data_IF_380586455341
#
_entry.id   IF_380586455341
#
_cell.length_a   1.000
_cell.length_b   1.000
_cell.length_c   1.000
_cell.angle_alpha   90.00
_cell.angle_beta   90.00
_cell.angle_gamma   90.00
#
_symmetry.space_group_name_H-M   'P 1'
#
loop_
_entity.id
_entity.type
_entity.pdbx_description
1 polymer ?
#
# COMPACT_ATOMS: atom_id res chain seq x y z
N UNK A 1 -1.52 0.19 -10.50
CA UNK A 1 -1.11 0.41 -11.28
C UNK A 1 -0.53 1.76 -11.96
N UNK A 2 -0.68 2.74 -11.21
CA UNK A 2 -0.68 4.17 -11.44
C UNK A 2 0.83 4.31 -11.48
N UNK A 3 1.91 3.74 -10.48
CA UNK A 3 2.81 3.69 -10.32
C UNK A 3 3.26 2.32 -11.26
N UNK A 4 4.28 2.36 -12.28
CA UNK A 4 4.47 0.99 -13.02
C UNK A 4 5.29 0.13 -12.49
N UNK A 5 5.95 0.35 -11.37
CA UNK A 5 6.24 -0.52 -10.76
C UNK A 5 6.00 -1.17 -9.58
N UNK A 6 5.16 -0.99 -9.34
CA UNK A 6 4.02 -1.30 -8.05
C UNK A 6 3.10 -2.88 -8.34
N UNK A 7 3.93 -3.65 -8.79
CA UNK A 7 2.98 -5.31 -9.41
C UNK A 7 3.05 -5.43 -8.57
N UNK A 8 2.98 -5.65 -7.07
CA UNK A 8 1.67 -6.24 -6.16
C UNK A 8 0.78 -5.71 -6.14
N UNK A 9 0.40 -4.90 -6.08
CA UNK A 9 -1.46 -3.99 -6.73
C UNK A 9 -2.06 -4.37 -7.65
N UNK A 10 -0.82 -4.15 -8.85
CA UNK A 10 -1.14 -4.58 -9.88
C UNK A 10 -2.27 -6.18 -10.13
N UNK A 11 -1.01 -7.40 -9.52
CA UNK A 11 -1.63 -8.42 -9.49
C UNK A 11 -3.05 -8.72 -8.13
N UNK A 12 -2.62 -7.98 -6.98
CA UNK A 12 -3.93 -7.80 -6.34
C UNK A 12 -5.22 -7.68 -7.17
N UNK A 13 -5.46 -6.78 -7.56
CA UNK A 13 -6.39 -6.36 -8.90
C UNK A 13 -6.99 -7.29 -10.06
N UNK A 14 -5.89 -7.96 -10.51
CA UNK A 14 -5.94 -9.16 -11.05
C UNK A 14 -6.56 -10.45 -10.73
N UNK A 15 -6.07 -10.78 -9.70
CA UNK A 15 -6.53 -11.61 -8.76
C UNK A 15 -8.20 -11.39 -8.63
N UNK A 16 -8.89 -10.31 -8.33
CA UNK A 16 -10.39 -9.99 -8.03
C UNK A 16 -10.94 -9.88 -9.17
N UNK A 17 -9.86 -9.36 -10.69
CA UNK A 17 -10.76 -9.45 -11.90
C UNK A 17 -11.14 -11.27 -12.12
N UNK A 18 -10.14 -12.00 -11.80
CA UNK A 18 -10.49 -13.10 -12.14
C UNK A 18 -11.30 -13.78 -11.26
N UNK A 19 -11.46 -13.21 -9.87
CA UNK A 19 -12.50 -13.90 -9.38
C UNK A 19 -14.06 -13.18 -9.45
N UNK A 20 -13.80 -12.18 -10.00
CA UNK A 20 -15.03 -11.49 -10.96
C UNK A 20 -15.43 -12.28 -12.21
N UNK A 21 -14.86 -12.54 -12.79
CA UNK A 21 -14.89 -13.37 -14.27
C UNK A 21 -15.55 -14.79 -13.14
N UNK A 22 -15.70 -15.66 -12.69
CA UNK A 22 -16.25 -16.51 -12.35
C UNK A 22 -17.60 -16.65 -11.20
N UNK A 23 -17.72 -15.57 -10.48
CA UNK A 23 -18.84 -14.98 -9.54
C UNK A 23 -18.86 -13.62 -9.82
N UNK A 24 -19.71 -13.24 -11.29
CA UNK A 24 -20.08 -11.72 -11.33
C UNK A 24 -20.92 -11.26 -10.25
N UNK A 25 -20.77 -9.75 -9.81
CA UNK A 25 -20.84 -9.20 -9.02
C UNK A 25 -22.25 -8.58 -9.11
N UNK A 26 -22.71 -8.21 -7.88
CA UNK A 26 -24.38 -7.47 -7.89
C UNK A 26 -24.06 -6.16 -7.90
N UNK A 27 -23.83 -5.35 -9.35
CA UNK A 27 -23.83 -3.84 -9.17
C UNK A 27 -22.93 -3.63 -9.85
N UNK A 28 -22.08 -2.78 -9.86
CA UNK A 28 -20.88 -2.45 -10.75
C UNK A 28 -20.02 -2.30 -10.56
N UNK A 29 -18.69 -2.76 -10.93
CA UNK A 29 -17.50 -2.45 -10.16
C UNK A 29 -16.31 -1.66 -11.48
N UNK A 30 -15.86 -0.93 -11.25
CA UNK A 30 -14.67 -0.38 -12.16
C UNK A 30 -13.64 -0.55 -11.78
N UNK A 31 -12.87 -1.09 -12.72
CA UNK A 31 -11.48 -1.58 -11.67
C UNK A 31 -10.46 -1.54 -13.09
N UNK A 32 -9.20 -0.85 -12.60
CA UNK A 32 -8.35 -0.08 -13.57
C UNK A 32 -7.08 -1.15 -12.91
N UNK A 33 -6.90 -2.28 -13.59
CA UNK A 33 -5.21 -2.98 -12.99
C UNK A 33 -4.27 -2.68 -13.55
N UNK A 34 -4.02 -2.02 -14.79
CA UNK A 34 -2.75 -1.42 -15.07
C UNK A 34 -3.13 0.03 -15.08
N UNK A 35 -2.42 1.55 -15.40
CA UNK A 35 -2.55 2.33 -15.57
C UNK A 35 -1.63 2.72 -16.24
N UNK A 36 -0.08 3.17 -15.97
CA UNK A 36 1.25 3.50 -16.35
C UNK A 36 1.72 1.85 -17.32
N UNK A 37 1.03 1.62 -17.98
CA UNK A 37 1.55 0.03 -18.91
C UNK A 37 3.39 0.95 -19.09
N UNK A 38 3.97 1.25 -19.46
CA UNK A 38 4.78 2.20 -20.23
C UNK A 38 5.91 2.29 -18.88
N UNK A 39 5.58 2.55 -17.87
CA UNK A 39 6.51 2.52 -16.58
C UNK A 39 6.53 1.51 -16.28
N UNK A 40 5.62 0.27 -16.16
CA UNK A 40 5.69 -0.95 -16.06
C UNK A 40 6.71 -1.38 -16.71
N UNK A 41 6.56 -1.82 -17.99
CA UNK A 41 7.50 -2.22 -18.78
C UNK A 41 8.96 -2.05 -18.45
N UNK A 42 9.27 -0.44 -18.25
CA UNK A 42 10.95 -0.02 -17.99
C UNK A 42 10.81 -0.17 -16.50
N UNK A 43 9.85 -1.00 -15.82
CA UNK A 43 10.51 -0.95 -14.46
C UNK A 43 10.37 0.39 -13.48
N UNK A 44 9.71 1.36 -13.80
CA UNK A 44 9.71 2.56 -13.65
C UNK A 44 8.42 2.95 -12.97
N UNK A 45 8.61 3.87 -11.42
CA UNK A 45 7.26 4.41 -10.95
C UNK A 45 7.19 5.57 -11.73
N UNK A 46 7.52 6.26 -12.53
CA UNK A 46 7.15 7.18 -13.15
C UNK A 46 6.32 7.06 -14.53
N UNK A 47 6.13 8.13 -14.62
CA UNK A 47 5.56 8.36 -16.56
C UNK A 47 6.88 8.11 -17.47
N UNK A 48 7.26 7.53 -18.35
CA UNK A 48 8.13 7.22 -19.06
C UNK A 48 9.03 8.35 -19.62
N UNK A 49 7.92 9.61 -20.64
CA UNK A 49 8.23 10.39 -20.92
C UNK A 49 8.64 11.66 -20.56
N UNK A 50 8.33 12.06 -19.43
CA UNK A 50 8.82 13.58 -18.34
C UNK A 50 8.74 13.15 -17.08
N UNK A 51 8.97 12.01 -16.61
CA UNK A 51 9.16 11.76 -15.44
C UNK A 51 8.31 12.12 -14.21
N UNK A 52 7.12 12.33 -14.72
CA UNK A 52 5.90 12.84 -13.68
C UNK A 52 5.54 12.00 -12.81
N UNK A 53 4.92 11.78 -11.47
CA UNK A 53 4.06 10.99 -10.76
C UNK A 53 2.71 11.12 -11.17
N UNK A 54 1.94 9.97 -11.93
CA UNK A 54 0.93 10.55 -12.33
C UNK A 54 -0.66 11.22 -10.94
N UNK A 55 0.04 10.37 -9.55
CA UNK A 55 -0.66 9.86 -9.10
C UNK A 55 -0.17 11.74 -8.05
N UNK A 56 0.04 12.37 -9.08
CA UNK A 56 0.45 14.17 -8.53
C UNK A 56 -0.44 15.03 -9.51
N UNK A 57 -1.19 14.39 -10.27
CA UNK A 57 -1.75 14.94 -11.39
C UNK A 57 -3.10 14.99 -10.95
N UNK A 58 -4.14 14.22 -10.50
CA UNK A 58 -5.56 14.95 -10.26
C UNK A 58 -5.72 15.78 -9.64
N UNK A 59 -6.56 16.21 -9.83
CA UNK A 59 -7.89 15.33 -10.97
C UNK A 59 -7.63 15.56 -12.51
N UNK A 60 -6.18 16.31 -12.69
CA UNK A 60 -6.47 15.88 -14.01
C UNK A 60 -7.19 17.26 -14.70
N UNK A 61 -6.82 17.46 -16.26
CA UNK A 61 -7.78 18.15 -17.21
C UNK A 61 -8.04 16.92 -18.56
N UNK A 62 -9.13 17.35 -19.21
CA UNK A 62 -9.82 16.39 -20.20
C UNK A 62 -8.62 17.53 -21.23
N UNK A 63 -8.22 19.10 -21.49
CA UNK A 63 -7.46 19.41 -22.83
C UNK A 63 -5.92 19.47 -22.44
N UNK A 64 -5.37 19.00 -20.88
CA UNK A 64 -4.04 18.89 -20.55
C UNK A 64 -3.20 18.02 -21.31
N UNK A 65 -2.10 18.15 -20.74
CA UNK A 65 -1.32 16.37 -21.44
C UNK A 65 -1.57 15.47 -21.48
N UNK A 66 -0.82 14.29 -21.38
CA UNK A 66 -0.91 13.13 -21.50
C UNK A 66 -1.10 12.52 -20.01
N UNK A 67 -0.41 12.89 -19.16
CA UNK A 67 -0.41 12.26 -17.46
C UNK A 67 -1.95 13.07 -17.02
N UNK A 68 -2.34 14.36 -17.57
CA UNK A 68 -2.97 15.15 -17.00
C UNK A 68 -4.49 14.89 -17.98
N UNK A 69 -4.68 14.18 -18.83
CA UNK A 69 -5.87 13.44 -19.60
C UNK A 69 -6.21 12.02 -18.89
N UNK A 70 -4.95 11.39 -18.76
CA UNK A 70 -5.17 9.51 -18.00
C UNK A 70 -5.92 10.22 -16.41
N UNK A 71 -5.74 11.37 -15.55
CA UNK A 71 -5.87 11.68 -14.05
C UNK A 71 -7.35 12.08 -14.43
N UNK A 72 -7.57 13.02 -15.16
CA UNK A 72 -9.24 13.30 -15.52
C UNK A 72 -9.53 12.02 -16.33
N UNK A 73 -9.58 11.09 -17.14
CA UNK A 73 -10.55 10.09 -17.37
C UNK A 73 -10.94 8.72 -16.10
N UNK A 74 -9.76 8.61 -15.78
CA UNK A 74 -9.83 8.14 -13.95
C UNK A 74 -11.51 8.75 -13.62
N UNK A 75 -11.07 10.09 -13.08
CA UNK A 75 -11.82 10.99 -12.17
C UNK A 75 -13.26 10.65 -12.83
N UNK A 76 -13.46 11.03 -14.12
CA UNK A 76 -14.33 11.06 -15.02
C UNK A 76 -15.60 9.62 -14.83
N UNK A 77 -14.38 8.50 -14.74
CA UNK A 77 -14.96 7.23 -14.94
C UNK A 77 -15.27 6.87 -13.36
N UNK A 78 -15.16 7.25 -12.35
CA UNK A 78 -15.35 6.86 -10.87
C UNK A 78 -16.40 7.22 -9.90
N UNK A 79 -17.26 7.74 -10.81
CA UNK A 79 -18.76 7.22 -10.09
C UNK A 79 -18.99 6.34 -9.07
N UNK A 80 -19.03 6.20 -8.13
CA UNK A 80 -18.55 4.98 -6.98
C UNK A 80 -19.35 5.60 -5.40
N UNK A 81 -19.82 4.33 -4.85
CA UNK A 81 -19.99 4.56 -3.14
C UNK A 81 -18.94 4.56 -2.09
N UNK A 82 -17.73 3.86 -3.08
CA UNK A 82 -16.76 3.69 -2.58
C UNK A 82 -15.76 3.49 -3.30
N UNK A 83 -14.18 4.26 -3.30
CA UNK A 83 -13.11 4.54 -3.98
C UNK A 83 -11.72 3.56 -3.58
N UNK A 84 -11.25 2.82 -4.17
CA UNK A 84 -9.99 2.28 -3.60
C UNK A 84 -8.66 2.21 -4.30
N UNK A 85 -8.19 2.89 -3.42
CA UNK A 85 -6.73 3.12 -4.81
C UNK A 85 -5.56 2.30 -3.83
N UNK A 86 -5.51 0.86 -4.83
CA UNK A 86 -3.81 -0.07 -4.18
C UNK A 86 -2.93 0.24 -4.44
N UNK A 87 -1.35 0.44 -3.97
CA UNK A 87 -0.40 0.39 -3.97
C UNK A 87 0.47 -0.74 -3.63
N UNK A 88 1.71 -0.45 -3.89
CA UNK A 88 2.97 -1.41 -2.91
C UNK A 88 3.62 -0.42 -2.45
N UNK A 89 4.55 -0.81 -1.72
CA UNK A 89 5.19 -0.35 -0.70
C UNK A 89 6.29 0.26 -1.90
N UNK A 90 7.24 1.31 -1.19
CA UNK A 90 8.43 1.96 -2.22
C UNK A 90 9.44 0.59 -2.41
N UNK A 91 10.41 0.84 -4.10
CA UNK A 91 11.52 -0.14 -3.55
C UNK A 91 12.30 -0.22 -2.53
N UNK A 92 12.19 0.47 -1.73
CA UNK A 92 13.87 0.03 -0.65
C UNK A 92 13.01 -0.66 0.84
N UNK A 93 11.44 -0.28 0.70
CA UNK A 93 10.88 -1.20 1.90
C UNK A 93 9.52 -2.23 1.36
N UNK A 94 9.06 -3.25 1.80
CA UNK A 94 8.46 -4.21 1.98
C UNK A 94 7.39 -3.69 3.03
N UNK A 95 6.21 -4.00 2.63
CA UNK A 95 4.84 -3.35 3.66
C UNK A 95 4.07 -4.48 4.02
N UNK A 96 3.49 -4.86 5.04
CA UNK A 96 2.60 -5.99 5.46
C UNK A 96 1.22 -5.15 4.85
N UNK A 97 0.20 -5.51 4.15
CA UNK A 97 -1.08 -4.99 3.49
C UNK A 97 -1.84 -4.69 4.62
N UNK A 98 -2.10 -3.31 4.06
CA UNK A 98 -2.59 -2.17 5.40
C UNK A 98 -3.66 -1.67 4.51
N UNK A 99 -4.67 -0.83 5.32
CA UNK A 99 -5.32 0.20 4.76
C UNK A 99 -5.48 1.53 5.81
N UNK A 100 -4.82 2.20 4.86
CA UNK A 100 -4.94 4.08 5.37
C UNK A 100 -5.91 4.74 5.54
N UNK A 101 -6.47 5.29 6.60
CA UNK A 101 -7.73 5.78 6.51
C UNK A 101 -7.79 7.05 7.29
N UNK A 102 -9.27 7.71 7.33
CA UNK A 102 -9.22 8.67 8.35
C UNK A 102 -9.28 7.81 9.85
N UNK A 103 -9.27 9.14 10.79
CA UNK A 103 -9.42 8.43 12.29
C UNK A 103 -11.15 8.03 12.36
N UNK A 104 -12.64 8.08 11.47
CA UNK A 104 -13.76 8.22 11.64
C UNK A 104 -14.36 8.28 10.49
N UNK A 105 -15.91 7.69 10.57
CA UNK A 105 -16.60 7.62 9.23
C UNK A 105 -16.28 6.59 8.31
N UNK A 106 -17.37 6.47 7.12
CA UNK A 106 -17.35 5.47 6.34
C UNK A 106 -16.10 4.96 5.71
N UNK A 107 -15.44 5.12 5.42
CA UNK A 107 -13.95 5.02 5.20
C UNK A 107 -12.91 4.16 5.83
N UNK A 108 -13.45 4.11 7.46
CA UNK A 108 -12.88 3.40 8.37
C UNK A 108 -13.69 2.32 8.78
N UNK A 109 -14.92 2.39 8.12
CA UNK A 109 -15.69 1.56 8.38
C UNK A 109 -15.44 -0.02 7.29
N UNK A 110 -15.14 0.94 5.75
CA UNK A 110 -14.53 0.22 4.40
C UNK A 110 -13.62 -1.01 4.83
N UNK A 111 -13.12 -0.18 5.59
CA UNK A 111 -11.28 -0.64 5.95
C UNK A 111 -11.49 -1.85 6.70
N UNK A 112 -12.09 -1.31 8.14
CA UNK A 112 -12.19 -2.64 8.87
C UNK A 112 -12.71 -4.06 8.24
N UNK A 113 -14.06 -3.62 7.54
CA UNK A 113 -14.88 -4.87 6.81
C UNK A 113 -13.65 -5.43 5.82
N UNK A 114 -12.50 -4.32 4.96
CA UNK A 114 -11.52 -5.33 4.17
C UNK A 114 -10.85 -6.55 4.79
N UNK A 115 -10.65 -6.50 6.32
CA UNK A 115 -9.70 -7.47 7.19
C UNK A 115 -8.93 -7.66 6.83
N UNK A 116 -7.71 -6.55 6.35
CA UNK A 116 -6.37 -6.40 6.23
C UNK A 116 -5.34 -6.80 7.39
N UNK A 117 -4.42 -7.01 7.45
CA UNK A 117 -3.58 -7.53 8.72
C UNK A 117 -3.53 -6.07 9.22
N UNK A 118 -3.57 -4.81 8.64
CA UNK A 118 -3.56 -3.64 9.65
C UNK A 118 -4.77 -2.43 8.98
N UNK A 119 -5.09 -2.13 9.88
CA UNK A 119 -6.30 -0.56 9.70
C UNK A 119 -5.11 0.07 10.31
N UNK A 120 -4.72 1.01 9.71
CA UNK A 120 -3.98 2.53 9.63
C UNK A 120 -4.71 3.27 9.83
N UNK A 121 -5.10 4.42 11.39
CA UNK A 121 -6.10 5.12 11.20
C UNK A 121 -5.03 6.21 11.18
N UNK A 122 -5.22 7.27 10.57
CA UNK A 122 -4.38 8.60 10.11
C UNK A 122 -5.25 10.14 10.29
N UNK A 123 -4.91 10.77 11.59
CA UNK A 123 -5.35 12.42 11.48
C UNK A 123 -5.79 13.27 9.95
N UNK A 124 -6.80 13.47 10.06
CA UNK A 124 -7.39 14.18 9.24
C UNK A 124 -6.35 15.08 7.96
N UNK A 125 -5.36 15.84 8.75
CA UNK A 125 -4.28 16.75 8.18
C UNK A 125 -3.57 15.98 7.71
N UNK A 126 -3.22 14.86 7.75
CA UNK A 126 -2.43 14.05 7.10
C UNK A 126 -3.08 12.60 6.37
N UNK A 127 -4.24 12.35 6.05
CA UNK A 127 -4.57 11.89 5.16
C UNK A 127 -4.53 12.77 3.95
N UNK A 128 -4.05 11.91 3.08
CA UNK A 128 -3.44 12.10 1.67
C UNK A 128 -4.71 13.18 0.67
N UNK A 129 -4.28 14.28 1.08
CA UNK A 129 -5.26 15.43 0.26
C UNK A 129 -4.73 15.32 -1.28
N UNK A 130 -3.30 15.10 -1.37
CA UNK A 130 -2.84 14.80 -2.63
C UNK A 130 -3.19 13.63 -3.59
N UNK A 131 -3.11 13.82 -4.79
CA UNK A 131 -2.83 12.60 -5.21
C UNK A 131 -4.49 12.05 -5.86
N UNK A 132 -4.95 10.71 -6.06
CA UNK A 132 -5.79 10.24 -6.34
C UNK A 132 -7.20 9.79 -5.16
N UNK A 133 -6.51 9.48 -3.97
CA UNK A 133 -7.39 9.73 -2.52
C UNK A 133 -8.21 10.96 -2.20
N UNK A 134 -7.04 11.97 -2.60
CA UNK A 134 -6.96 13.11 -1.91
C UNK A 134 -8.35 14.00 -3.28
N UNK A 135 -8.19 13.75 -4.45
CA UNK A 135 -8.94 14.13 -5.55
C UNK A 135 -10.56 13.54 -5.23
N UNK A 136 -11.02 12.49 -4.90
CA UNK A 136 -11.80 11.84 -4.78
C UNK A 136 -12.56 11.93 -3.57
N UNK A 137 -12.09 12.29 -2.64
CA UNK A 137 -12.51 13.27 -1.39
C UNK A 137 -12.92 14.39 -1.61
N UNK A 138 -12.19 15.04 -2.30
CA UNK A 138 -12.18 16.20 -2.10
C UNK A 138 -13.73 17.06 -3.51
N UNK A 139 -14.22 15.22 -4.02
CA UNK A 139 -15.23 15.45 -4.80
C UNK A 139 -16.07 14.88 -4.28
N UNK A 140 -16.32 14.54 -3.03
CA UNK A 140 -17.61 13.89 -1.92
C UNK A 140 -17.12 12.84 -2.30
N UNK A 141 -16.44 11.84 -2.37
CA UNK A 141 -16.74 10.55 -2.54
C UNK A 141 -15.89 10.47 -1.18
N UNK A 142 -16.33 8.78 -0.89
CA UNK A 142 -15.56 8.11 -0.16
C UNK A 142 -14.29 6.93 -0.74
N UNK A 143 -13.12 7.33 -0.32
CA UNK A 143 -11.96 7.05 -0.58
C UNK A 143 -10.77 6.06 0.34
N UNK A 144 -10.46 5.38 -0.23
CA UNK A 144 -9.59 4.71 1.05
C UNK A 144 -8.41 3.96 -0.04
N UNK A 145 -6.91 3.84 1.27
CA UNK A 145 -5.86 3.64 0.33
C UNK A 145 -5.03 2.12 0.67
N UNK A 146 -5.14 1.28 -0.33
CA UNK A 146 -4.88 -0.36 0.47
C UNK A 146 -2.88 -0.03 -0.11
N UNK A 147 -1.94 -0.46 1.03
CA UNK A 147 -0.82 -0.42 0.51
C UNK A 147 -0.17 -1.80 1.01
N UNK A 148 0.73 -2.32 0.17
CA UNK A 148 0.73 -3.89 0.50
C UNK A 148 2.24 -4.02 -0.20
N UNK A 149 3.15 -5.13 0.37
CA UNK A 149 3.97 -5.76 -0.35
C UNK A 149 5.67 -4.69 -0.61
N UNK A 150 6.08 -4.84 -1.76
CA UNK A 150 7.06 -3.62 -1.90
C UNK A 150 7.10 -3.62 -3.76
N UNK A 151 7.58 -2.18 -4.34
CA UNK A 151 7.57 -2.16 -5.61
C UNK A 151 9.05 -2.82 -6.29
N UNK A 152 8.93 -3.45 -7.22
CA UNK A 152 9.83 -3.66 -8.25
C UNK A 152 9.64 -5.77 -8.26
N UNK A 153 9.24 -5.51 -7.12
CA UNK A 153 9.25 -7.18 -7.12
C UNK A 153 7.72 -8.28 -6.87
N UNK A 154 7.20 -9.28 -7.18
CA UNK A 154 6.17 -9.52 -6.92
C UNK A 154 6.36 -10.92 -5.60
N UNK A 155 5.33 -10.09 -4.79
CA UNK A 155 4.83 -11.27 -3.88
C UNK A 155 3.48 -12.14 -3.45
N UNK A 156 3.38 -12.80 -4.20
CA UNK A 156 2.16 -13.37 -4.31
C UNK A 156 0.89 -13.45 -3.00
N UNK A 157 1.80 -13.58 -1.86
CA UNK A 157 1.49 -13.97 -0.77
C UNK A 157 0.55 -12.82 -0.13
N UNK A 158 1.64 -11.49 -0.15
CA UNK A 158 1.10 -10.44 0.23
C UNK A 158 0.13 -9.77 -0.89
N UNK A 159 0.25 -9.84 -2.51
CA UNK A 159 -1.00 -9.36 -2.98
C UNK A 159 -2.38 -10.22 -2.84
N UNK A 160 -2.56 -11.51 -2.63
CA UNK A 160 -3.13 -12.55 -2.48
C UNK A 160 -4.00 -12.15 -0.93
N UNK A 161 -3.73 -11.81 0.12
CA UNK A 161 -3.93 -10.88 1.16
C UNK A 161 -4.80 -9.30 0.53
N UNK A 162 -4.32 -8.98 0.39
CA UNK A 162 -4.79 -7.30 -0.37
C UNK A 162 -5.90 -8.23 -1.39
N UNK A 163 -5.72 -8.59 -2.29
CA UNK A 163 -7.38 -9.13 -2.93
C UNK A 163 -8.72 -9.57 -2.07
N UNK A 164 -8.00 -10.91 -1.45
CA UNK A 164 -9.22 -10.97 -0.46
C UNK A 164 -9.91 -9.91 0.39
N UNK A 165 -8.96 -8.82 0.72
CA UNK A 165 -9.61 -7.84 1.00
C UNK A 165 -10.52 -6.85 0.26
N UNK A 166 -9.84 -7.05 -0.48
CA UNK A 166 -10.86 -6.53 -1.59
C UNK A 166 -12.01 -7.08 -2.12
N UNK A 167 -12.16 -8.52 -1.99
CA UNK A 167 -13.52 -8.73 -2.31
C UNK A 167 -14.37 -9.39 -1.11
N UNK A 168 -13.94 -9.28 0.29
CA UNK A 168 -14.65 -9.12 1.48
C UNK A 168 -15.16 -7.61 1.44
N UNK A 169 -14.36 -6.35 1.30
CA UNK A 169 -15.30 -5.15 0.77
C UNK A 169 -16.75 -5.68 0.52
N UNK A 170 -16.26 -5.88 -1.37
CA UNK A 170 -17.38 -6.46 -1.95
C UNK A 170 -18.56 -7.56 -1.40
N UNK A 171 -17.90 -8.65 -0.75
CA UNK A 171 -18.97 -8.99 0.37
C UNK A 171 -20.21 -8.23 0.86
N UNK A 172 -19.17 -7.36 1.83
CA UNK A 172 -20.02 -6.65 2.98
C UNK A 172 -20.85 -5.87 2.02
N UNK A 173 -20.30 -5.10 0.97
CA UNK A 173 -21.27 -4.82 0.01
C UNK A 173 -22.40 -5.25 -0.39
N UNK A 174 -22.62 -6.58 -0.24
CA UNK A 174 -23.42 -7.76 -0.33
C UNK A 174 -23.59 -8.03 -2.62
N UNK A 175 -22.06 -7.36 -2.51
CA UNK A 175 -22.34 -7.60 -4.18
C UNK A 175 -21.73 -8.69 -4.77
N UNK A 176 -20.87 -9.36 -3.61
CA UNK A 176 -21.00 -10.92 -3.60
C UNK A 176 -20.68 -11.58 -2.69
N UNK A 177 -20.76 -13.29 -2.26
CA UNK A 177 -20.82 -13.93 -1.58
C UNK A 177 -19.20 -13.46 -0.73
N UNK A 178 -19.48 -14.43 0.89
CA UNK A 178 -18.62 -13.71 1.81
C UNK A 178 -17.38 -14.87 1.32
N UNK A 179 -16.05 -14.20 1.65
CA UNK A 179 -15.03 -14.40 1.31
C UNK A 179 -13.90 -14.95 2.57
N UNK A 180 -14.13 -16.31 2.91
CA UNK A 180 -13.39 -16.31 4.43
C UNK A 180 -13.25 -15.33 5.90
N UNK A 181 -12.61 -15.60 6.61
CA UNK A 181 -12.69 -14.71 7.78
C UNK A 181 -11.26 -13.38 7.87
N UNK A 182 -12.00 -12.30 8.00
CA UNK A 182 -10.94 -11.63 8.52
C UNK A 182 -9.30 -11.95 8.96
N UNK A 183 -8.35 -11.17 8.62
CA UNK A 183 -7.23 -11.58 8.91
C UNK A 183 -6.89 -10.21 9.82
N UNK A 184 -7.41 -9.36 10.25
CA UNK A 184 -7.24 -8.02 11.08
C UNK A 184 -6.44 -8.84 12.15
N UNK A 185 -4.89 -7.64 12.50
CA UNK A 185 -3.75 -8.24 13.47
C UNK A 185 -3.79 -6.87 14.74
N UNK A 186 -4.27 -5.96 13.44
CA UNK A 186 -4.10 -4.55 14.29
C UNK A 186 -4.93 -3.50 13.87
N UNK A 187 -5.71 -2.21 14.45
CA UNK A 187 -6.05 -1.59 13.79
C UNK A 187 -5.28 -0.27 15.07
N UNK A 188 -5.02 0.60 14.52
CA UNK A 188 -3.62 1.07 15.06
C UNK A 188 -3.66 2.83 14.62
N UNK A 189 -3.32 4.05 14.89
CA UNK A 189 -2.99 5.33 15.09
C UNK A 189 -1.06 5.34 15.55
N UNK A 190 -1.17 6.36 15.02
CA UNK A 190 0.22 6.78 15.00
C UNK A 190 0.72 6.72 16.21
N UNK A 191 0.43 6.67 17.21
CA UNK A 191 0.65 6.73 18.69
C UNK A 191 1.37 4.41 18.96
N UNK A 192 0.83 4.24 18.26
CA UNK A 192 0.85 3.05 18.16
C UNK A 192 2.03 2.37 17.46
N UNK A 193 2.58 3.20 16.77
CA UNK A 193 3.42 2.63 15.92
C UNK A 193 5.12 2.76 16.59
N UNK A 194 5.83 2.34 16.27
CA UNK A 194 7.36 1.94 16.70
C UNK A 194 7.90 2.37 15.67
N UNK A 195 8.88 3.01 15.47
CA UNK A 195 9.79 3.24 13.94
C UNK A 195 10.75 3.38 14.46
N UNK A 196 11.92 2.61 13.81
CA UNK A 196 13.55 2.27 13.93
C UNK A 196 14.31 2.79 12.31
N UNK A 197 14.89 3.51 12.57
CA UNK A 197 15.71 4.11 11.84
C UNK A 197 17.51 3.52 12.26
N UNK A 198 17.95 3.96 10.80
CA UNK A 198 19.11 3.92 10.89
C UNK A 198 20.23 4.79 11.55
N UNK A 199 21.01 4.51 13.02
CA UNK A 199 21.84 5.46 13.82
C UNK A 199 22.82 5.73 12.63
N UNK A 200 23.82 5.25 11.51
CA UNK A 200 24.50 5.01 11.41
C UNK A 200 24.52 4.78 9.06
N UNK A 201 25.63 4.37 8.11
CA UNK A 201 25.41 3.78 7.54
C UNK A 201 26.06 3.02 7.18
N UNK A 202 25.37 1.88 6.47
CA UNK A 202 25.97 0.43 5.78
C UNK A 202 24.91 -0.38 5.30
N UNK A 203 25.20 -1.84 5.75
CA UNK A 203 24.03 -3.08 5.22
C UNK A 203 23.29 -2.98 6.26
N UNK A 204 22.02 -2.62 6.16
CA UNK A 204 20.92 -3.07 7.05
C UNK A 204 20.40 -4.88 6.96
N UNK A 205 20.85 -5.81 7.78
CA UNK A 205 20.08 -7.08 7.44
C UNK A 205 19.45 -7.34 8.78
N UNK A 206 18.47 -7.77 8.15
CA UNK A 206 17.13 -8.06 8.39
C UNK A 206 16.98 -9.10 9.27
N UNK A 207 16.29 -9.13 10.84
CA UNK A 207 15.88 -10.88 11.45
C UNK A 207 14.48 -11.32 11.52
N UNK A 208 13.69 -10.03 10.75
CA UNK A 208 12.46 -10.19 10.72
C UNK A 208 11.64 -10.23 9.61
N UNK A 209 10.61 -10.08 9.47
CA UNK A 209 9.85 -10.47 8.19
C UNK A 209 8.67 -9.55 8.70
N UNK A 210 7.92 -8.98 7.21
CA UNK A 210 6.56 -8.39 8.07
C UNK A 210 5.68 -9.42 7.90
N UNK A 211 4.62 -8.82 9.25
CA UNK A 211 3.87 -9.78 9.88
C UNK A 211 3.96 -10.56 10.81
N UNK A 212 5.64 -10.91 11.48
CA UNK A 212 6.32 -11.35 12.25
C UNK A 212 5.56 -10.71 13.92
N UNK A 213 5.57 -12.04 14.64
CA UNK A 213 5.10 -11.07 16.17
C UNK A 213 6.71 -10.98 16.84
N UNK A 214 6.68 -9.71 17.86
CA UNK A 214 7.78 -9.29 18.14
C UNK A 214 7.38 -9.16 19.63
N UNK A 215 8.59 -9.40 20.26
CA UNK A 215 8.67 -8.78 21.76
C UNK A 215 9.41 -7.95 22.29
N UNK A 216 9.68 -7.29 23.24
CA UNK A 216 10.70 -6.19 24.13
C UNK A 216 11.72 -7.43 24.10
N UNK A 217 12.73 -6.51 23.29
CA UNK A 217 14.09 -7.35 23.54
C UNK A 217 14.29 -8.34 22.20
N UNK A 218 13.44 -8.36 21.27
CA UNK A 218 13.64 -9.05 20.06
C UNK A 218 14.02 -8.51 19.15
N UNK A 219 15.10 -9.23 18.45
CA UNK A 219 15.91 -8.72 17.62
C UNK A 219 15.77 -8.10 15.94
N UNK A 220 15.15 -6.89 15.32
CA UNK A 220 14.63 -6.34 14.10
C UNK A 220 15.70 -7.11 13.01
N UNK A 221 17.15 -6.61 13.77
CA UNK A 221 18.09 -6.75 12.91
C UNK A 221 19.32 -6.16 13.12
N UNK A 222 20.46 -5.62 11.84
CA UNK A 222 21.57 -4.81 12.63
C UNK A 222 22.14 -4.21 11.02
N UNK A 223 22.59 -3.37 11.36
CA UNK A 223 23.99 -2.79 10.34
C UNK A 223 25.42 -2.97 10.58
N UNK A 224 25.86 -3.71 9.33
CA UNK A 224 26.58 -4.13 9.26
C UNK A 224 27.75 -3.22 8.30
N UNK A 225 28.85 -2.94 8.52
CA UNK A 225 30.29 -2.64 7.77
C UNK A 225 30.20 -3.10 6.65
N UNK A 226 30.17 -1.92 5.18
CA UNK A 226 30.57 -2.98 3.81
C UNK A 226 31.68 -3.44 3.63
N UNK A 227 32.62 -2.85 4.53
CA UNK A 227 33.87 -2.98 4.28
C UNK A 227 34.48 -3.97 5.13
N UNK A 228 34.33 -3.82 6.69
CA UNK A 228 34.80 -4.55 7.49
C UNK A 228 34.27 -6.04 7.71
N UNK A 229 32.88 -5.72 7.98
CA UNK A 229 31.82 -7.15 8.01
C UNK A 229 31.62 -7.20 9.29
N UNK A 230 31.80 -6.25 10.33
CA UNK A 230 31.49 -6.06 11.84
C UNK A 230 29.80 -5.32 11.93
N UNK A 231 29.49 -5.45 12.91
CA UNK A 231 28.33 -5.39 13.41
C UNK A 231 28.31 -3.69 14.07
N UNK A 232 28.26 -2.80 13.50
CA UNK A 232 27.98 -1.43 13.62
C UNK A 232 27.41 -1.35 14.98
N UNK A 233 25.71 -1.31 14.72
CA UNK A 233 24.68 -1.04 15.30
C UNK A 233 23.52 -2.58 15.36
N UNK A 234 22.71 -2.84 16.22
CA UNK A 234 21.91 -3.38 16.52
C UNK A 234 20.20 -3.00 16.89
N UNK A 235 19.45 -3.54 16.15
CA UNK A 235 18.09 -2.69 16.81
C UNK A 235 17.05 -4.03 17.13
N UNK A 236 16.42 -3.65 18.36
CA UNK A 236 15.74 -4.96 19.13
C UNK A 236 14.29 -3.43 19.59
N UNK A 237 13.27 -4.42 19.43
CA UNK A 237 12.39 -3.94 19.73
C UNK A 237 11.78 -3.45 20.75
N UNK A 238 11.49 -2.37 21.05
CA UNK A 238 10.67 -1.49 22.91
C UNK A 238 9.89 -2.25 23.44
N UNK A 239 8.87 -2.87 22.83
CA UNK A 239 7.22 -3.49 22.79
C UNK A 239 6.88 -4.38 22.24
N UNK A 240 6.16 -5.31 22.71
CA UNK A 240 5.21 -6.38 21.66
C UNK A 240 4.68 -5.33 20.60
N UNK A 241 4.80 -6.19 19.67
CA UNK A 241 3.86 -6.06 18.40
C UNK A 241 4.00 -7.14 16.98
N UNK A 242 3.11 -6.31 16.57
CA UNK A 242 3.63 -6.73 14.52
C UNK A 242 4.07 -6.11 13.88
N UNK A 243 5.50 -6.60 12.85
CA UNK A 243 6.06 -6.07 11.96
C UNK A 243 5.50 -5.19 10.52
N UNK A 244 5.20 -4.20 10.68
CA UNK A 244 4.52 -3.47 9.48
C UNK A 244 5.03 -3.59 8.28
N UNK A 245 6.65 -3.30 8.53
CA UNK A 245 7.83 -2.47 7.41
C UNK A 245 8.51 -2.80 7.43
N UNK A 246 9.27 -3.83 6.79
CA UNK A 246 10.93 -4.00 6.68
C UNK A 246 11.63 -3.46 5.57
N UNK A 247 13.22 -2.90 5.90
CA UNK A 247 13.89 -1.98 4.93
C UNK A 247 14.14 -3.11 3.80
N UNK A 248 14.01 -3.40 2.72
CA UNK A 248 13.99 -4.46 1.84
C UNK A 248 15.50 -4.01 0.50
N UNK A 249 15.97 -2.49 0.44
CA UNK A 249 16.90 -2.42 -0.27
C UNK A 249 17.79 -2.13 0.93
N UNK A 250 19.38 -3.03 1.09
CA UNK A 250 19.66 -3.41 2.43
C UNK A 250 20.53 -1.68 2.53
N UNK A 251 21.43 -1.09 1.56
CA UNK A 251 22.12 -0.18 1.69
C UNK A 251 21.79 1.03 2.32
N UNK A 252 21.71 1.80 3.50
CA UNK A 252 21.03 2.50 4.46
C UNK A 252 22.20 3.82 4.94
N UNK A 253 21.89 5.19 4.45
CA UNK A 253 22.60 6.09 4.75
C UNK A 253 21.64 6.50 6.62
N UNK A 254 22.34 7.12 7.46
CA UNK A 254 21.40 7.40 9.11
C UNK A 254 20.34 7.68 8.71
N UNK A 255 19.55 7.83 9.27
CA UNK A 255 17.72 8.05 9.57
C UNK A 255 17.26 7.63 8.47
N UNK A 256 17.29 6.93 8.01
CA UNK A 256 16.25 6.03 7.10
C UNK A 256 15.88 4.85 7.48
N UNK A 257 14.47 4.98 7.56
CA UNK A 257 13.19 4.16 7.96
C UNK A 257 14.60 2.34 7.67
N UNK A 258 13.92 1.50 9.07
CA UNK A 258 14.46 -0.17 8.59
C UNK A 258 13.55 -1.09 9.13
N UNK A 259 12.88 -0.50 10.12
CA UNK A 259 11.71 -1.20 10.86
C UNK A 259 10.39 -0.17 11.09
#
# INVERSE_FOLDING_TARGET
GLHGNELNSVHAVNLLVAALRVQPPKGTVHLFPMVNTLGAEEGLKRWPFDNRDINRAFPGKADGDGVQRIAHAIMDSTDADICVDVHSGSAQVRELPQVRVPMSGAELEAARMMGLPVVWRRPGARVDTTGLVGAWRQAGRNAVHVVGGRGITLDTRLSGMMARGLSRLLAHMGMMPSVGPSETVADVSRTDIETHRAVCGGFFVSEVRVGDPVEPGHLLGYIQSPLGGERLAELRASRSGVVMTVRAWPMVHAQELLV
#
